data_IF_646411269231
#
_entry.id   IF_646411269231
#
_cell.length_a   1.000
_cell.length_b   1.000
_cell.length_c   1.000
_cell.angle_alpha   90.00
_cell.angle_beta   90.00
_cell.angle_gamma   90.00
#
_symmetry.space_group_name_H-M   'P 1'
#
loop_
_entity.id
_entity.type
_entity.pdbx_description
1 polymer ?
#
# COMPACT_ATOMS: atom_id res chain seq x y z
N UNK A 1 20.66 21.69 -23.72
CA UNK A 1 19.92 20.10 -23.93
C UNK A 1 19.48 19.66 -22.85
N UNK A 2 20.64 19.66 -21.94
CA UNK A 2 20.38 18.67 -20.47
C UNK A 2 19.21 19.27 -19.63
N UNK A 3 19.14 20.39 -19.50
CA UNK A 3 18.47 21.69 -18.90
C UNK A 3 16.88 20.99 -19.26
N UNK A 4 16.53 20.80 -20.44
CA UNK A 4 15.36 21.16 -21.10
C UNK A 4 14.27 19.73 -20.91
N UNK A 5 15.97 18.71 -21.07
CA UNK A 5 15.14 17.06 -20.43
C UNK A 5 14.77 16.59 -19.51
N UNK A 6 15.62 17.41 -18.31
CA UNK A 6 15.08 17.43 -16.72
C UNK A 6 14.12 18.17 -16.60
N UNK A 7 13.49 19.12 -17.24
CA UNK A 7 12.51 20.30 -16.96
C UNK A 7 11.33 19.66 -17.76
N UNK A 8 11.44 18.52 -18.46
CA UNK A 8 10.64 17.81 -19.34
C UNK A 8 10.12 16.97 -18.54
N UNK A 9 11.21 15.98 -17.83
CA UNK A 9 10.96 14.82 -17.04
C UNK A 9 10.09 15.15 -16.05
N UNK A 10 10.57 16.30 -15.21
CA UNK A 10 9.77 16.75 -14.39
C UNK A 10 8.12 16.90 -14.53
N UNK A 11 7.86 17.48 -14.99
CA UNK A 11 6.91 18.59 -16.03
C UNK A 11 6.04 17.13 -15.79
N UNK A 12 6.35 15.76 -17.10
CA UNK A 12 5.70 14.75 -17.01
C UNK A 12 5.50 14.17 -16.06
N UNK A 13 6.20 13.96 -14.98
CA UNK A 13 6.19 13.24 -13.19
C UNK A 13 5.02 14.43 -12.75
N UNK A 14 5.10 15.53 -12.98
CA UNK A 14 3.60 16.05 -12.01
C UNK A 14 2.43 16.32 -12.49
N UNK A 15 2.20 15.85 -13.95
CA UNK A 15 1.25 15.39 -14.75
C UNK A 15 0.63 14.48 -14.38
N UNK A 16 1.46 13.44 -14.72
CA UNK A 16 1.44 12.15 -14.17
C UNK A 16 0.58 12.05 -12.61
N UNK A 17 0.99 12.77 -11.53
CA UNK A 17 0.55 12.52 -10.10
C UNK A 17 -0.77 13.38 -10.15
N UNK A 18 -0.56 14.76 -11.46
CA UNK A 18 -2.11 15.00 -10.98
C UNK A 18 -3.26 13.96 -12.08
N UNK A 19 -2.72 13.54 -12.66
CA UNK A 19 -3.98 12.43 -13.10
C UNK A 19 -3.98 11.14 -12.43
N UNK A 20 -3.15 10.96 -11.06
CA UNK A 20 -3.74 10.18 -10.39
C UNK A 20 -4.64 10.91 -9.15
N UNK A 21 -4.35 11.87 -8.81
CA UNK A 21 -5.33 12.64 -7.73
C UNK A 21 -6.93 12.88 -8.48
N UNK A 22 -7.06 12.62 -9.52
CA UNK A 22 -7.92 12.57 -10.23
C UNK A 22 -8.79 11.53 -10.80
N UNK A 23 -8.00 10.61 -10.20
CA UNK A 23 -8.46 8.73 -10.75
C UNK A 23 -8.41 8.30 -12.11
N UNK A 24 -7.40 9.51 -12.94
CA UNK A 24 -7.17 9.12 -14.48
C UNK A 24 -5.91 7.80 -14.87
N UNK A 25 -5.83 7.48 -14.28
CA UNK A 25 -4.84 6.56 -14.62
C UNK A 25 -4.24 6.32 -15.67
N UNK A 26 -5.12 6.23 -16.93
CA UNK A 26 -4.52 5.87 -18.11
C UNK A 26 -4.01 7.53 -18.34
N UNK A 27 -4.04 8.33 -18.23
CA UNK A 27 -3.19 9.40 -18.52
C UNK A 27 -2.33 9.73 -18.06
N UNK A 28 -2.01 8.95 -16.66
CA UNK A 28 -1.05 9.21 -15.60
C UNK A 28 -0.04 8.34 -16.53
N UNK A 29 -0.66 7.22 -17.46
CA UNK A 29 0.44 6.10 -17.48
C UNK A 29 1.42 6.56 -18.95
N UNK A 30 0.11 7.32 -19.45
CA UNK A 30 0.32 7.65 -20.83
C UNK A 30 1.94 8.88 -20.58
N UNK A 31 1.54 9.84 -19.86
CA UNK A 31 2.73 10.89 -19.08
C UNK A 31 4.01 9.64 -18.79
N UNK A 32 3.95 8.97 -18.19
CA UNK A 32 5.16 8.18 -17.48
C UNK A 32 5.51 7.25 -18.69
N UNK A 33 5.03 7.12 -19.62
CA UNK A 33 5.84 6.08 -20.89
C UNK A 33 6.64 6.69 -21.82
N UNK A 34 6.17 8.33 -21.90
CA UNK A 34 7.18 9.04 -22.43
C UNK A 34 8.53 9.61 -22.23
N UNK A 35 8.30 8.75 -20.40
CA UNK A 35 10.04 9.00 -20.49
C UNK A 35 10.49 8.11 -20.26
N UNK A 36 11.60 8.31 -20.71
CA UNK A 36 12.77 7.14 -21.80
C UNK A 36 13.56 6.58 -20.54
N UNK A 37 14.03 7.75 -19.84
CA UNK A 37 15.01 7.61 -18.61
C UNK A 37 14.89 8.81 -17.37
N UNK A 38 14.45 7.96 -16.24
CA UNK A 38 14.07 8.84 -14.84
C UNK A 38 15.22 9.06 -13.82
N UNK A 39 16.62 8.80 -14.70
CA UNK A 39 17.86 9.19 -13.70
C UNK A 39 17.70 8.91 -12.44
N UNK A 40 17.33 10.54 -11.71
CA UNK A 40 17.81 10.75 -10.48
C UNK A 40 16.21 11.06 -9.85
N UNK A 41 15.72 10.66 -10.62
CA UNK A 41 13.95 11.00 -10.40
C UNK A 41 13.24 9.32 -10.33
N UNK A 42 14.00 7.92 -10.32
CA UNK A 42 14.30 6.84 -11.22
C UNK A 42 12.98 5.84 -9.26
N UNK A 43 13.16 6.34 -8.02
CA UNK A 43 12.61 6.08 -7.00
C UNK A 43 10.56 6.90 -7.39
N UNK A 44 10.47 8.07 -7.89
CA UNK A 44 9.18 8.80 -7.74
C UNK A 44 8.73 8.44 -9.42
N UNK A 45 9.52 8.09 -10.33
CA UNK A 45 9.15 7.38 -11.51
C UNK A 45 8.13 5.86 -11.33
N UNK A 46 9.20 5.16 -10.66
CA UNK A 46 8.71 3.45 -10.08
C UNK A 46 7.34 3.95 -9.41
N UNK A 47 7.37 4.88 -8.22
CA UNK A 47 6.17 5.01 -7.26
C UNK A 47 4.82 5.10 -8.10
N UNK A 48 4.88 6.40 -8.54
CA UNK A 48 4.13 6.95 -9.78
C UNK A 48 3.10 5.73 -10.96
N UNK A 49 4.40 4.79 -11.01
CA UNK A 49 3.86 4.06 -12.35
C UNK A 49 3.62 2.84 -11.35
N UNK A 50 3.89 2.27 -10.52
CA UNK A 50 3.34 1.53 -9.28
C UNK A 50 1.76 1.67 -9.06
N UNK A 51 1.12 3.16 -8.60
CA UNK A 51 -0.19 3.77 -8.20
C UNK A 51 -0.52 3.66 -9.23
N UNK A 52 -0.28 4.12 -10.53
CA UNK A 52 -1.40 4.00 -11.75
C UNK A 52 -1.66 2.78 -12.40
N UNK A 53 -0.73 2.26 -12.53
CA UNK A 53 -0.74 0.72 -12.41
C UNK A 53 -2.49 -0.16 -11.74
N UNK A 54 -1.96 0.18 -10.47
CA UNK A 54 -2.38 -0.60 -9.28
C UNK A 54 -3.96 -0.18 -9.29
N UNK A 55 -4.76 1.31 -9.69
CA UNK A 55 -5.27 1.69 -10.03
C UNK A 55 -6.12 0.95 -11.30
N UNK A 56 -5.47 1.05 -12.36
CA UNK A 56 -6.16 -0.26 -13.24
C UNK A 56 -6.43 -1.51 -13.20
N UNK A 57 -5.81 -2.26 -12.10
CA UNK A 57 -6.10 -3.81 -11.29
C UNK A 57 -5.16 -4.42 -12.02
N UNK A 58 -4.05 -3.88 -12.70
CA UNK A 58 -2.79 -4.38 -13.56
C UNK A 58 -1.66 -4.77 -11.95
N UNK A 59 -2.10 -5.86 -11.17
CA UNK A 59 -1.35 -5.65 -10.13
C UNK A 59 -0.09 -6.76 -9.87
N UNK A 60 -0.05 -7.49 -11.08
CA UNK A 60 1.68 -7.97 -10.76
C UNK A 60 2.50 -6.97 -11.78
N UNK A 61 2.28 -6.01 -12.63
CA UNK A 61 2.68 -5.15 -13.53
C UNK A 61 3.41 -4.20 -12.47
N UNK A 62 2.31 -3.61 -11.24
CA UNK A 62 2.13 -2.57 -10.46
C UNK A 62 3.16 -2.97 -9.35
N UNK A 63 3.22 -4.49 -8.64
CA UNK A 63 3.83 -5.20 -8.06
C UNK A 63 5.49 -4.73 -8.43
N UNK A 64 5.68 -5.15 -9.71
CA UNK A 64 7.39 -4.66 -10.55
C UNK A 64 7.53 -3.56 -10.18
N UNK A 65 6.77 -2.68 -10.63
CA UNK A 65 7.47 -1.25 -9.89
C UNK A 65 7.50 -0.61 -8.57
N UNK A 66 6.48 -1.08 -8.17
CA UNK A 66 6.72 -0.75 -6.44
C UNK A 66 8.08 -2.05 -5.81
N UNK A 67 8.24 -3.10 -6.50
CA UNK A 67 9.89 -3.49 -5.89
C UNK A 67 10.66 -2.68 -6.42
N UNK A 68 10.99 -2.24 -7.84
CA UNK A 68 11.87 -1.26 -8.23
C UNK A 68 11.67 0.49 -7.40
N UNK A 69 10.73 0.32 -6.93
CA UNK A 69 11.04 1.84 -5.87
C UNK A 69 11.55 1.48 -4.59
N UNK A 70 11.48 0.24 -4.15
CA UNK A 70 11.85 -0.45 -2.54
C UNK A 70 12.92 -0.53 -2.93
N UNK A 71 13.67 -1.29 -4.50
CA UNK A 71 14.96 -1.45 -3.96
C UNK A 71 16.21 -0.31 -3.85
N UNK A 72 15.43 1.00 -4.68
CA UNK A 72 16.24 2.58 -4.45
C UNK A 72 15.74 2.70 -3.14
N UNK A 73 14.40 2.45 -2.35
CA UNK A 73 14.48 3.51 -1.42
C UNK A 73 13.81 2.72 -0.42
N UNK A 74 14.51 1.53 0.44
CA UNK A 74 14.12 0.53 1.14
C UNK A 74 13.10 0.26 1.87
N UNK A 75 13.43 1.65 2.70
CA UNK A 75 12.17 1.81 3.78
C UNK A 75 10.86 2.75 3.77
N UNK A 76 10.50 3.07 2.26
CA UNK A 76 9.49 4.23 1.95
C UNK A 76 8.29 3.00 2.28
N UNK A 77 7.40 4.21 2.92
CA UNK A 77 6.28 3.61 3.27
C UNK A 77 5.04 3.63 2.29
N UNK A 78 5.11 4.16 1.46
CA UNK A 78 4.01 4.34 0.18
C UNK A 78 4.52 2.83 -0.98
N UNK A 79 5.98 2.76 -0.98
CA UNK A 79 6.69 1.34 -1.96
C UNK A 79 6.08 0.15 -1.16
N UNK A 80 6.42 0.01 0.10
CA UNK A 80 6.39 -1.31 0.74
C UNK A 80 4.90 -1.50 1.14
N UNK A 81 3.30 -0.20 1.56
CA UNK A 81 2.28 -0.32 1.31
C UNK A 81 2.02 -0.72 -0.05
N UNK A 82 2.00 -0.68 -1.37
CA UNK A 82 1.98 -0.95 -2.30
C UNK A 82 2.35 -2.33 -2.71
N UNK A 83 3.49 -2.43 -2.19
CA UNK A 83 3.59 -3.78 -2.76
C UNK A 83 2.96 -4.65 -1.60
N UNK A 84 2.82 -4.60 -0.58
CA UNK A 84 1.71 -5.78 0.37
C UNK A 84 0.31 -5.59 -0.11
N UNK A 85 -0.17 -4.89 -1.13
CA UNK A 85 -1.11 -4.30 -1.49
C UNK A 85 -1.55 -5.76 -2.68
N UNK A 86 -0.32 -5.35 -3.61
CA UNK A 86 -0.16 -6.18 -4.92
C UNK A 86 0.42 -7.33 -4.36
N UNK A 87 1.09 -7.82 -3.29
CA UNK A 87 1.01 -9.01 -2.70
C UNK A 87 -0.03 -9.86 -2.51
N UNK A 88 -0.88 -9.31 -1.93
CA UNK A 88 -2.43 -9.65 -1.56
C UNK A 88 -3.06 -9.98 -3.10
N UNK A 89 -3.42 -9.18 -3.73
CA UNK A 89 -4.48 -9.39 -5.26
C UNK A 89 -3.56 -10.55 -6.25
N UNK A 90 -2.19 -10.64 -5.73
CA UNK A 90 -1.47 -11.34 -6.54
C UNK A 90 -1.49 -13.20 -6.02
N UNK A 91 -2.16 -13.26 -5.02
CA UNK A 91 -2.40 -14.64 -4.14
C UNK A 91 -0.73 -14.90 -3.44
N UNK A 92 0.33 -13.82 -2.92
CA UNK A 92 1.06 -13.98 -2.25
C UNK A 92 1.11 -13.32 -1.04
N UNK A 93 -0.06 -14.02 -0.02
CA UNK A 93 -0.58 -13.69 1.10
C UNK A 93 0.55 -13.27 2.49
N UNK A 94 1.56 -14.31 2.14
CA UNK A 94 2.94 -14.46 3.24
C UNK A 94 3.91 -13.65 2.64
N UNK A 95 4.30 -13.21 1.62
CA UNK A 95 4.61 -11.93 1.27
C UNK A 95 4.45 -10.36 1.22
N UNK A 96 2.56 -10.53 1.68
CA UNK A 96 2.25 -9.21 1.73
C UNK A 96 2.23 -8.88 3.45
N UNK A 97 2.48 -9.99 3.96
CA UNK A 97 2.50 -10.05 5.62
C UNK A 97 3.78 -9.32 6.25
N UNK A 98 5.20 -10.15 5.27
CA UNK A 98 6.43 -10.12 5.69
C UNK A 98 6.76 -8.49 5.21
N UNK A 99 6.08 -7.86 4.27
CA UNK A 99 6.41 -6.33 3.64
C UNK A 99 5.67 -5.83 4.81
N UNK A 100 4.14 -5.96 5.22
CA UNK A 100 3.76 -5.47 6.32
C UNK A 100 4.48 -5.04 7.45
N UNK A 101 5.50 -6.11 7.79
CA UNK A 101 6.11 -6.32 9.03
C UNK A 101 7.46 -5.51 8.94
N UNK A 102 7.84 -5.36 7.64
CA UNK A 102 8.88 -4.32 7.67
C UNK A 102 8.50 -3.38 7.65
N UNK A 103 7.45 -2.41 6.99
CA UNK A 103 6.86 -1.65 7.41
C UNK A 103 6.80 -1.36 8.65
N UNK A 104 6.12 -2.46 9.17
CA UNK A 104 5.82 -1.82 10.84
C UNK A 104 7.59 -1.23 11.34
N UNK A 105 8.47 -1.91 11.08
CA UNK A 105 9.90 -2.14 11.90
C UNK A 105 10.38 -0.64 11.60
N UNK A 106 10.05 0.12 10.51
CA UNK A 106 10.27 1.66 10.15
C UNK A 106 9.41 2.46 10.87
N UNK A 107 8.10 2.01 10.58
CA UNK A 107 6.67 3.04 10.85
C UNK A 107 5.93 2.75 11.70
N UNK A 108 6.51 2.52 12.94
CA UNK A 108 5.85 1.52 13.61
C UNK A 108 4.35 3.19 14.52
N UNK A 109 4.78 3.80 14.26
CA UNK A 109 3.73 4.64 14.46
C UNK A 109 2.84 5.26 13.41
N UNK A 110 2.50 4.62 12.67
CA UNK A 110 1.08 4.78 11.22
C UNK A 110 0.10 3.58 11.49
N UNK A 111 -0.67 3.83 12.15
CA UNK A 111 -1.86 3.09 12.43
C UNK A 111 -2.20 2.11 11.29
N UNK A 112 -2.50 2.71 10.58
CA UNK A 112 -3.14 1.81 9.00
C UNK A 112 -2.39 0.70 8.48
N UNK A 113 -0.69 0.88 9.13
CA UNK A 113 0.23 -0.39 8.81
C UNK A 113 -0.20 -1.60 9.74
N UNK A 114 -0.68 -1.44 11.05
CA UNK A 114 -1.20 -2.30 12.31
C UNK A 114 -2.81 -2.51 11.92
N UNK A 115 -3.18 -1.56 11.04
CA UNK A 115 -4.90 -2.40 10.64
C UNK A 115 -4.50 -3.32 9.62
N UNK A 116 -3.65 -3.01 8.31
CA UNK A 116 -3.63 -3.56 7.21
C UNK A 116 -2.58 -5.35 7.85
N UNK A 117 -2.38 -5.31 8.98
CA UNK A 117 -1.24 -6.59 9.61
C UNK A 117 -2.63 -7.37 9.98
N UNK A 118 -3.61 -6.66 10.89
CA UNK A 118 -4.48 -7.49 11.27
C UNK A 118 -5.78 -8.29 10.52
N UNK A 119 -5.99 -7.20 8.88
CA UNK A 119 -6.58 -7.79 8.16
C UNK A 119 -5.97 -8.96 7.55
N UNK A 120 -4.78 -9.07 7.28
CA UNK A 120 -3.97 -9.84 6.63
C UNK A 120 -3.86 -11.02 7.01
N UNK A 121 -3.66 -11.18 8.57
CA UNK A 121 -3.36 -11.87 9.24
C UNK A 121 -4.57 -13.06 9.77
N UNK A 122 -5.81 -12.29 9.71
CA UNK A 122 -7.47 -12.60 9.56
C UNK A 122 -7.61 -13.48 8.33
N UNK A 123 -6.88 -13.51 7.21
CA UNK A 123 -7.03 -13.81 6.17
C UNK A 123 -6.14 -14.91 6.26
N UNK A 124 -5.03 -15.16 6.75
CA UNK A 124 -3.85 -16.30 6.73
C UNK A 124 -5.02 -17.31 8.09
N UNK A 125 -5.69 -17.19 8.41
CA UNK A 125 -6.43 -17.58 9.79
C UNK A 125 -5.44 -18.13 11.27
N UNK A 126 -4.92 -16.57 11.08
CA UNK A 126 -4.21 -16.19 12.28
C UNK A 126 -4.49 -15.91 13.82
N UNK A 127 -6.00 -16.23 14.14
CA UNK A 127 -6.68 -15.18 15.05
C UNK A 127 -6.28 -14.24 16.11
N UNK A 128 -4.82 -15.03 16.55
CA UNK A 128 -4.38 -14.43 17.55
C UNK A 128 -3.22 -13.32 17.22
N UNK A 129 -2.70 -13.36 15.95
CA UNK A 129 -1.39 -11.85 15.54
C UNK A 129 -2.96 -11.36 14.93
N UNK A 130 -4.27 -11.46 14.25
CA UNK A 130 -5.01 -10.59 13.91
C UNK A 130 -5.68 -9.61 14.77
N UNK A 131 -5.88 -10.03 16.06
CA UNK A 131 -6.26 -9.82 17.41
C UNK A 131 -5.88 -8.92 18.05
N UNK A 132 -4.24 -9.05 18.23
CA UNK A 132 -2.98 -8.44 18.82
C UNK A 132 -2.99 -7.26 17.94
N UNK A 133 -2.70 -7.36 16.38
CA UNK A 133 -2.79 -6.33 15.53
C UNK A 133 -3.67 -5.23 15.40
N UNK A 134 -5.00 -5.85 15.48
CA UNK A 134 -6.37 -5.10 15.56
C UNK A 134 -6.34 -3.96 16.85
N UNK A 135 -6.36 -4.73 18.12
CA UNK A 135 -6.49 -4.05 18.94
C UNK A 135 -4.67 -2.89 19.58
N UNK A 136 -3.86 -3.43 18.78
CA UNK A 136 -2.78 -2.17 19.13
C UNK A 136 -3.14 -0.91 18.04
N UNK A 137 -3.68 -0.98 16.65
CA UNK A 137 -4.54 -0.25 15.87
C UNK A 137 -5.28 0.69 16.07
N UNK A 138 -6.22 0.15 16.66
CA UNK A 138 -7.81 0.94 17.74
C UNK A 138 -7.24 1.57 18.45
N UNK A 139 -6.42 1.10 19.28
CA UNK A 139 -5.71 2.19 20.43
C UNK A 139 -4.73 3.22 20.25
N UNK A 140 -4.13 3.22 18.79
CA UNK A 140 -3.41 4.28 17.83
C UNK A 140 -4.26 5.39 17.25
N UNK A 141 -5.70 4.85 16.64
CA UNK A 141 -6.73 5.27 16.12
C UNK A 141 -7.86 4.88 16.05
N UNK A 142 -8.76 5.29 17.12
CA UNK A 142 -10.33 4.66 16.67
C UNK A 142 -11.50 4.87 15.76
N UNK A 143 -10.75 5.69 15.05
CA UNK A 143 -11.72 6.16 13.64
C UNK A 143 -11.79 4.26 13.04
N UNK A 144 -10.69 3.62 12.66
CA UNK A 144 -10.83 2.57 12.04
C UNK A 144 -11.52 1.15 12.71
N UNK A 145 -12.39 1.66 14.38
CA UNK A 145 -14.11 0.87 14.27
C UNK A 145 -15.00 1.05 13.49
N UNK A 146 -14.87 2.12 12.69
CA UNK A 146 -16.15 2.45 11.88
C UNK A 146 -15.58 1.97 10.47
N UNK A 147 -14.35 1.27 10.08
CA UNK A 147 -14.39 0.62 8.91
C UNK A 147 -14.34 -0.74 9.01
N UNK A 148 -13.84 -1.48 10.47
CA UNK A 148 -14.39 -2.85 10.71
C UNK A 148 -15.63 -3.42 10.14
N UNK A 149 -16.61 -3.29 10.73
CA UNK A 149 -17.73 -4.07 9.91
C UNK A 149 -17.73 -3.68 8.11
N UNK A 150 -17.25 -2.65 7.56
CA UNK A 150 -16.96 -3.16 6.59
C UNK A 150 -15.96 -3.85 5.12
N UNK A 151 -14.74 -4.01 6.50
CA UNK A 151 -13.72 -4.82 5.69
C UNK A 151 -13.74 -6.28 5.58
N UNK A 152 -13.93 -6.46 4.46
CA UNK A 152 -13.85 -7.99 4.30
C UNK A 152 -13.05 -8.98 4.73
N UNK A 153 -12.09 -8.12 4.32
CA UNK A 153 -10.63 -8.89 5.36
C UNK A 153 -10.57 -9.92 6.85
N UNK A 154 -11.66 -8.93 7.44
CA UNK A 154 -12.12 -9.61 8.48
C UNK A 154 -13.48 -10.64 8.79
N UNK A 155 -13.82 -10.91 7.62
CA UNK A 155 -15.02 -11.64 7.25
C UNK A 155 -14.60 -13.31 7.91
N UNK A 156 -13.36 -13.99 8.27
CA UNK A 156 -13.21 -15.27 9.01
C UNK A 156 -13.28 -14.98 10.26
N UNK A 157 -12.96 -13.74 10.75
CA UNK A 157 -13.72 -13.73 12.17
C UNK A 157 -14.75 -12.93 12.45
N UNK A 158 -15.76 -12.67 11.77
CA UNK A 158 -16.74 -12.19 11.85
C UNK A 158 -17.54 -12.21 13.12
N UNK A 159 -17.49 -13.79 13.55
CA UNK A 159 -18.44 -14.51 14.34
C UNK A 159 -17.57 -15.11 15.45
N UNK A 160 -16.87 -14.68 15.61
CA UNK A 160 -15.48 -14.66 16.46
C UNK A 160 -15.88 -14.22 17.72
N UNK A 161 -15.74 -14.54 18.79
CA UNK A 161 -16.36 -13.98 20.32
C UNK A 161 -15.19 -13.28 20.54
N UNK A 162 -14.16 -13.59 20.24
CA UNK A 162 -12.86 -12.45 21.10
C UNK A 162 -12.64 -11.69 20.10
N UNK A 163 -13.14 -11.54 18.87
CA UNK A 163 -13.28 -10.08 17.85
C UNK A 163 -14.37 -9.34 18.32
N UNK A 164 -15.42 -9.83 18.68
CA UNK A 164 -16.95 -9.42 19.49
C UNK A 164 -16.16 -8.58 20.69
N UNK A 165 -15.26 -8.89 20.89
CA UNK A 165 -15.28 -8.60 22.88
C UNK A 165 -14.24 -7.66 22.88
N UNK A 166 -13.16 -7.80 21.74
CA UNK A 166 -12.17 -6.86 21.28
C UNK A 166 -12.85 -5.41 20.66
N UNK A 167 -14.23 -5.34 20.25
CA UNK A 167 -14.80 -4.33 19.30
C UNK A 167 -15.39 -3.22 20.53
N UNK A 168 -16.06 -4.32 21.70
CA UNK A 168 -16.67 -3.79 22.53
C UNK A 168 -16.02 -2.98 23.40
N UNK A 169 -14.52 -3.43 23.77
CA UNK A 169 -13.27 -2.85 25.15
C UNK A 169 -13.39 -1.91 24.30
N UNK A 170 -13.50 -1.28 22.27
CA UNK A 170 -13.07 -0.13 22.03
C UNK A 170 -13.94 0.89 21.90
N UNK A 171 -15.03 0.72 21.63
CA UNK A 171 -16.10 1.71 21.63
C UNK A 171 -16.05 2.96 23.23
#
# INVERSE_FOLDING_TARGET
MIFDASRRLKRRMEAAQGFLMLDLADQALRELDEIDEAGEHAFQFHLLRGEALRAKAEHRRALDQFLMAHAIVPTDLSALMGMAWCYKRVDRLDQSIDTLRLAYESHAEVPVVLYNLACYYSLAGDKEQALSWLGRALRMDRNFLKLVPHETDFAPLRDDPDFAHLLELTE
#
